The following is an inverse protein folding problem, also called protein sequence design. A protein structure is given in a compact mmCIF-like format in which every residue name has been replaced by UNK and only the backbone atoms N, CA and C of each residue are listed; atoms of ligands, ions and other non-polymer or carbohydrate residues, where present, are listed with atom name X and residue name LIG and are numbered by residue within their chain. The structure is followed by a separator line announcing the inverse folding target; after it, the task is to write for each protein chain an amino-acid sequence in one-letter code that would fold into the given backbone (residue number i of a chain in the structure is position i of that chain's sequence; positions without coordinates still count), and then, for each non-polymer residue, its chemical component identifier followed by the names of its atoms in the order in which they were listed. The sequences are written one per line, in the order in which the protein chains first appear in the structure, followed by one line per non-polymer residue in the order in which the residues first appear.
data_IF_082983181197
#
_entry.id   IF_082983181197
#
_cell.length_a   1.000
_cell.length_b   1.000
_cell.length_c   1.000
_cell.angle_alpha   90.00
_cell.angle_beta   90.00
_cell.angle_gamma   90.00
#
_symmetry.space_group_name_H-M   'P 1'
#
loop_
_entity.id
_entity.type
_entity.pdbx_description
1 polymer ?
#
# COMPACT_ATOMS: atom_id res chain seq x y z
N UNK A 1 -34.91 -25.99 -35.13
CA UNK A 1 -33.17 -26.37 -34.25
C UNK A 1 -32.67 -25.53 -34.19
N UNK A 2 -33.22 -25.66 -32.33
CA UNK A 2 -32.53 -24.22 -31.72
C UNK A 2 -30.81 -25.00 -30.87
N UNK A 3 -29.96 -24.50 -31.39
CA UNK A 3 -28.45 -23.90 -31.16
C UNK A 3 -28.39 -23.43 -30.00
N UNK A 4 -28.24 -23.95 -28.87
CA UNK A 4 -27.81 -23.70 -27.52
C UNK A 4 -26.13 -23.46 -27.35
N UNK A 5 -25.90 -21.74 -27.08
CA UNK A 5 -24.31 -21.52 -26.95
C UNK A 5 -24.50 -21.81 -25.51
N UNK A 6 -23.66 -22.69 -25.16
CA UNK A 6 -22.82 -22.90 -23.88
C UNK A 6 -22.04 -21.63 -23.37
N UNK A 7 -22.61 -20.72 -22.78
CA UNK A 7 -21.50 -20.10 -21.72
C UNK A 7 -21.17 -20.40 -21.06
N UNK A 8 -19.66 -20.94 -21.43
CA UNK A 8 -18.59 -21.20 -20.88
C UNK A 8 -18.28 -20.01 -19.62
N UNK A 9 -18.73 -20.02 -18.20
CA UNK A 9 -18.27 -18.42 -17.13
C UNK A 9 -16.90 -18.99 -17.16
N UNK A 10 -15.99 -18.29 -17.67
CA UNK A 10 -14.54 -18.79 -17.54
C UNK A 10 -14.16 -17.70 -16.47
N UNK A 11 -14.25 -18.07 -15.32
CA UNK A 11 -13.59 -17.65 -13.82
C UNK A 11 -11.89 -17.76 -14.31
N UNK A 12 -11.34 -17.07 -15.13
CA UNK A 12 -10.45 -16.70 -14.97
C UNK A 12 -9.42 -15.86 -13.51
N UNK A 13 -8.84 -15.82 -12.75
CA UNK A 13 -8.04 -15.61 -11.81
C UNK A 13 -8.51 -13.57 -12.08
N UNK A 14 -8.12 -12.40 -11.82
CA UNK A 14 -8.18 -10.96 -11.89
C UNK A 14 -7.22 -10.84 -12.22
N UNK A 15 -6.69 -10.44 -13.59
CA UNK A 15 -5.40 -10.25 -14.51
C UNK A 15 -5.16 -8.95 -13.99
N UNK A 16 -3.97 -8.77 -13.35
CA UNK A 16 -3.07 -8.02 -12.36
C UNK A 16 -2.82 -6.82 -13.84
N UNK A 17 -2.88 -5.55 -13.81
CA UNK A 17 -2.66 -4.59 -15.16
C UNK A 17 -2.08 -3.94 -14.05
N UNK A 18 -0.93 -3.12 -14.79
CA UNK A 18 -0.14 -2.19 -14.33
C UNK A 18 -0.54 -1.02 -14.01
N UNK A 19 -0.36 -0.04 -13.25
CA UNK A 19 -0.52 0.94 -12.96
C UNK A 19 0.97 1.90 -12.80
N UNK A 20 0.52 2.80 -13.38
CA UNK A 20 2.04 4.41 -13.38
C UNK A 20 1.41 5.50 -12.91
N UNK A 21 2.05 6.36 -12.15
CA UNK A 21 1.68 7.14 -11.43
C UNK A 21 3.39 8.10 -12.10
N UNK A 22 3.05 8.93 -12.91
CA UNK A 22 4.33 9.88 -13.62
C UNK A 22 4.66 10.74 -12.23
N UNK A 23 3.49 11.66 -11.66
CA UNK A 23 3.78 12.27 -10.68
C UNK A 23 4.50 11.61 -9.12
N UNK A 24 3.65 10.21 -9.13
CA UNK A 24 4.30 9.76 -7.93
C UNK A 24 5.72 8.78 -8.21
N UNK A 25 6.01 8.68 -9.49
CA UNK A 25 7.32 8.20 -10.14
C UNK A 25 7.56 6.12 -9.75
N UNK A 26 6.44 6.17 -9.74
CA UNK A 26 6.10 4.65 -9.37
C UNK A 26 5.43 3.72 -10.04
N UNK A 27 5.61 2.54 -10.69
CA UNK A 27 4.65 1.26 -11.25
C UNK A 27 4.02 0.35 -9.86
N UNK A 28 3.22 -0.24 -10.46
CA UNK A 28 2.48 -1.00 -9.96
C UNK A 28 1.57 -2.24 -10.25
N UNK A 29 1.78 -3.62 -9.91
CA UNK A 29 0.31 -4.27 -10.82
C UNK A 29 -0.60 -4.52 -9.80
N UNK A 30 -1.76 -4.26 -10.17
CA UNK A 30 -2.86 -4.14 -9.14
C UNK A 30 -4.46 -4.94 -10.06
N UNK A 31 -4.85 -5.62 -9.59
CA UNK A 31 -6.22 -6.50 -9.70
C UNK A 31 -7.18 -4.82 -10.17
N UNK A 32 -7.15 -4.08 -9.88
CA UNK A 32 -8.67 -2.86 -10.11
C UNK A 32 -7.50 -2.07 -10.63
N UNK A 33 -7.99 -1.18 -10.88
CA UNK A 33 -7.58 0.33 -11.46
C UNK A 33 -7.67 1.46 -10.31
N UNK A 34 -6.85 1.96 -9.22
CA UNK A 34 -6.16 2.62 -8.77
C UNK A 34 -6.77 4.33 -8.87
N UNK A 35 -7.46 4.91 -7.88
CA UNK A 35 -7.99 6.22 -7.66
C UNK A 35 -7.39 7.05 -6.80
N UNK A 36 -6.58 8.53 -7.69
CA UNK A 36 -6.02 8.92 -6.76
C UNK A 36 -7.15 10.00 -6.13
N UNK A 37 -6.72 10.12 -4.50
CA UNK A 37 -6.81 11.59 -3.59
C UNK A 37 -6.02 12.31 -3.15
N UNK A 38 -5.90 13.23 -2.85
CA UNK A 38 -4.79 13.86 -2.25
C UNK A 38 -5.27 14.62 -0.75
N UNK A 39 -4.59 14.52 -0.47
CA UNK A 39 -4.89 14.99 1.24
C UNK A 39 -3.84 16.31 1.85
N UNK A 40 -4.09 17.25 2.60
CA UNK A 40 -3.01 17.78 3.30
C UNK A 40 -3.11 17.27 5.15
N UNK A 41 -2.01 16.75 5.64
CA UNK A 41 -2.27 16.65 6.61
C UNK A 41 -1.19 17.80 7.70
N UNK A 42 -1.47 18.41 8.83
CA UNK A 42 -0.76 18.92 9.29
C UNK A 42 0.21 18.05 10.47
N UNK A 43 1.52 18.75 10.32
CA UNK A 43 2.51 17.56 10.76
C UNK A 43 3.50 18.81 11.61
N UNK A 44 4.23 18.08 12.63
CA UNK A 44 5.13 18.98 13.40
C UNK A 44 6.06 19.47 12.47
N UNK A 45 6.19 19.44 11.25
CA UNK A 45 7.32 19.90 10.46
C UNK A 45 6.56 20.90 9.52
N UNK A 46 5.01 21.23 9.63
CA UNK A 46 4.52 21.49 8.64
C UNK A 46 3.43 20.88 7.87
N UNK A 47 2.29 21.64 6.74
CA UNK A 47 1.43 21.02 6.13
C UNK A 47 2.70 20.17 4.76
N UNK A 48 1.98 18.77 5.10
CA UNK A 48 2.74 18.00 4.16
C UNK A 48 1.38 17.26 2.96
N UNK A 49 1.51 17.35 2.08
CA UNK A 49 0.46 16.87 0.89
C UNK A 49 0.70 15.33 0.87
N UNK A 50 -0.29 14.19 1.23
CA UNK A 50 -0.46 12.94 0.85
C UNK A 50 -0.98 12.51 -0.11
N UNK A 51 -0.42 12.14 -1.43
CA UNK A 51 -1.33 11.36 -2.27
C UNK A 51 -1.54 10.07 -1.96
N UNK A 52 -2.74 9.48 -2.22
CA UNK A 52 -2.96 8.24 -2.03
C UNK A 52 -3.78 7.64 -2.98
N UNK A 53 -3.44 6.58 -3.57
CA UNK A 53 -3.79 5.90 -4.71
C UNK A 53 -4.88 4.42 -4.31
N UNK A 54 -6.27 4.56 -4.45
CA UNK A 54 -6.96 2.99 -3.38
C UNK A 54 -7.66 2.24 -4.51
N UNK A 55 -7.61 1.37 -4.56
CA UNK A 55 -8.88 0.62 -5.03
C UNK A 55 -9.25 -0.53 -3.96
N UNK A 56 -10.25 -0.85 -3.81
CA UNK A 56 -11.01 -1.61 -3.36
C UNK A 56 -12.33 -2.93 -3.52
N UNK A 57 -11.86 -3.96 -3.52
CA UNK A 57 -13.09 -5.31 -3.62
C UNK A 57 -13.85 -5.78 -2.30
N UNK A 58 -14.54 -6.58 -2.82
CA UNK A 58 -14.76 -7.34 -1.81
C UNK A 58 -13.97 -8.15 -1.09
N UNK A 59 -12.73 -8.33 -1.64
CA UNK A 59 -11.67 -9.31 -1.15
C UNK A 59 -10.76 -8.48 -0.59
N UNK A 60 -10.37 -7.11 -0.65
CA UNK A 60 -9.34 -6.48 -0.23
C UNK A 60 -9.60 -4.90 -0.40
N UNK A 61 -8.87 -4.29 0.43
CA UNK A 61 -8.34 -2.78 0.17
C UNK A 61 -6.75 -3.14 -0.35
N UNK A 62 -6.33 -2.22 -1.39
CA UNK A 62 -5.03 -2.19 -1.83
C UNK A 62 -4.99 -0.20 -2.11
N UNK A 63 -3.93 0.25 -1.57
CA UNK A 63 -3.40 1.33 -1.52
C UNK A 63 -1.97 1.93 -1.92
N UNK A 64 -1.68 2.55 -2.52
CA UNK A 64 -0.21 3.15 -2.93
C UNK A 64 -0.46 4.65 -2.41
N UNK A 65 0.75 4.98 -1.08
CA UNK A 65 0.56 6.28 -1.12
C UNK A 65 2.16 6.93 -1.18
N UNK A 66 2.12 7.78 -1.15
CA UNK A 66 3.44 8.98 -1.19
C UNK A 66 3.13 9.64 -0.49
N UNK A 67 4.55 10.88 0.20
CA UNK A 67 4.77 12.19 0.56
C UNK A 67 6.06 12.98 0.66
N UNK A 68 6.27 13.99 -0.57
CA UNK A 68 7.33 14.62 -0.08
C UNK A 68 7.94 15.15 1.31
N UNK A 69 8.71 14.97 1.80
CA UNK A 69 8.97 15.34 3.20
C UNK A 69 9.77 16.42 2.89
N UNK A 70 10.10 18.49 3.62
CA UNK A 70 11.22 19.09 3.62
C UNK A 70 12.38 18.27 3.49
N UNK A 71 13.52 18.64 2.22
CA UNK A 71 14.76 17.91 2.27
C UNK A 71 15.45 18.05 3.40
N UNK A 72 15.46 19.96 3.89
CA UNK A 72 16.22 19.55 4.94
C UNK A 72 15.66 19.08 6.20
N UNK A 73 14.89 18.44 6.19
CA UNK A 73 14.42 17.52 7.56
C UNK A 73 15.07 16.27 7.27
N UNK A 74 14.34 15.60 5.96
CA UNK A 74 14.99 14.40 5.39
C UNK A 74 17.31 14.46 6.38
N UNK A 75 17.69 15.39 5.34
CA UNK A 75 18.89 15.57 5.61
C UNK A 75 19.22 15.64 7.24
N UNK A 76 18.18 16.36 8.33
CA UNK A 76 18.98 16.08 9.88
C UNK A 76 18.22 14.91 10.16
N UNK A 77 17.74 14.15 10.03
CA UNK A 77 16.85 12.73 10.38
C UNK A 77 17.55 11.31 9.79
N UNK A 78 17.56 10.23 11.05
CA UNK A 78 18.27 9.56 10.43
C UNK A 78 16.84 8.16 9.78
N UNK A 79 17.43 8.04 8.62
CA UNK A 79 16.29 7.36 7.59
C UNK A 79 15.49 6.57 8.79
N UNK A 80 16.02 5.51 9.40
CA UNK A 80 15.38 4.26 10.17
C UNK A 80 14.30 5.59 11.49
N UNK A 81 14.95 6.17 11.83
CA UNK A 81 13.78 7.13 12.73
C UNK A 81 12.62 7.59 11.60
N UNK A 82 12.52 7.91 10.52
CA UNK A 82 11.54 8.15 9.77
C UNK A 82 11.01 7.23 9.24
N UNK A 83 11.30 5.83 8.62
CA UNK A 83 10.37 4.59 8.94
C UNK A 83 10.18 4.16 10.02
N UNK A 84 10.40 4.17 11.03
CA UNK A 84 10.00 3.46 12.45
C UNK A 84 8.83 4.78 12.56
N UNK A 85 8.94 5.82 12.47
CA UNK A 85 7.65 7.28 12.37
C UNK A 85 6.41 6.58 12.23
N UNK A 86 6.66 6.25 10.25
CA UNK A 86 5.33 6.07 9.17
C UNK A 86 4.86 5.06 10.56
N UNK A 87 5.87 3.77 10.75
CA UNK A 87 4.84 2.57 10.78
C UNK A 87 4.22 2.52 11.82
N UNK A 88 4.71 3.55 13.12
CA UNK A 88 4.08 3.73 14.42
C UNK A 88 2.52 4.72 13.74
N UNK A 89 2.97 5.19 13.21
CA UNK A 89 1.72 6.34 11.76
C UNK A 89 0.45 5.41 11.49
N UNK A 90 0.88 4.39 10.97
CA UNK A 90 0.30 3.21 10.14
C UNK A 90 -0.60 2.19 11.05
N UNK A 91 0.11 2.26 12.17
CA UNK A 91 -0.34 1.45 13.28
C UNK A 91 -1.17 1.96 13.89
N UNK A 92 -1.04 3.44 14.55
CA UNK A 92 -2.16 3.95 14.80
C UNK A 92 -3.10 4.14 14.09
N UNK A 93 -2.81 4.54 13.13
CA UNK A 93 -4.29 4.99 12.20
C UNK A 93 -5.37 4.28 11.86
N UNK A 94 -4.56 2.58 11.82
CA UNK A 94 -6.10 1.41 11.31
C UNK A 94 -6.39 1.24 12.97
N UNK A 95 -6.08 1.97 14.50
CA UNK A 95 -6.37 1.08 15.10
C UNK A 95 -5.65 -0.26 15.65
N UNK A 96 -4.82 -0.59 14.92
CA UNK A 96 -4.13 -2.11 15.18
C UNK A 96 -2.93 -2.46 15.91
N UNK A 97 -2.72 -3.71 15.80
CA UNK A 97 -1.33 -4.09 16.48
C UNK A 97 -0.08 -4.28 15.64
N UNK A 98 0.85 -3.98 15.91
CA UNK A 98 1.96 -5.00 15.14
C UNK A 98 2.69 -6.02 15.43
N UNK A 99 2.42 -7.25 14.64
CA UNK A 99 2.89 -8.49 14.46
C UNK A 99 4.05 -8.81 13.82
N UNK A 100 4.35 -8.46 12.59
CA UNK A 100 6.41 -8.46 12.32
C UNK A 100 6.51 -6.84 11.97
N UNK A 101 7.62 -6.89 11.96
CA UNK A 101 8.48 -6.16 11.52
C UNK A 101 9.66 -6.37 10.66
N UNK A 102 9.71 -6.46 9.66
CA UNK A 102 11.33 -6.72 9.15
C UNK A 102 11.92 -5.68 8.09
N UNK A 103 13.13 -5.06 8.45
CA UNK A 103 13.65 -4.16 7.63
C UNK A 103 13.94 -4.66 6.44
N UNK A 104 13.36 -4.23 5.20
CA UNK A 104 13.78 -4.54 3.47
C UNK A 104 14.53 -3.24 3.09
N UNK A 105 14.58 -3.82 1.75
CA UNK A 105 15.32 -2.87 0.60
C UNK A 105 14.52 -2.62 -1.07
N UNK A 106 14.55 -1.64 -1.80
CA UNK A 106 14.32 -1.32 -3.01
C UNK A 106 15.04 -0.68 -3.67
N UNK A 107 16.14 -1.38 -4.60
CA UNK A 107 17.23 -0.15 -4.94
C UNK A 107 18.09 0.30 -4.36
N UNK A 108 18.40 -0.44 -3.44
CA UNK A 108 19.60 0.45 -2.85
C UNK A 108 18.86 1.38 -1.55
N UNK A 109 17.64 1.68 -1.51
CA UNK A 109 16.69 2.19 -0.48
C UNK A 109 16.34 1.91 0.54
N UNK A 110 16.15 2.20 2.13
CA UNK A 110 16.03 1.63 3.44
C UNK A 110 14.33 1.66 3.12
N UNK A 111 13.57 0.70 3.95
CA UNK A 111 12.46 0.20 4.00
C UNK A 111 12.17 -0.65 5.24
N UNK A 112 11.06 -0.82 5.50
CA UNK A 112 10.47 -2.00 6.43
C UNK A 112 8.83 -2.50 5.70
N UNK A 113 9.15 -3.41 5.82
CA UNK A 113 8.11 -4.97 5.54
C UNK A 113 7.13 -4.81 7.23
N UNK A 114 6.08 -4.55 7.16
CA UNK A 114 5.30 -4.61 8.02
C UNK A 114 3.97 -5.67 7.86
N UNK A 115 3.21 -6.48 9.31
CA UNK A 115 2.17 -6.94 9.28
C UNK A 115 1.38 -6.31 10.54
N UNK A 116 0.42 -6.01 10.51
CA UNK A 116 -0.34 -5.51 11.49
C UNK A 116 -1.72 -5.61 11.31
N UNK A 117 -1.85 -6.77 12.92
CA UNK A 117 -3.72 -7.39 12.96
C UNK A 117 -4.61 -5.73 13.31
N UNK A 118 -5.45 -5.54 12.27
CA UNK A 118 -6.54 -4.78 12.38
C UNK A 118 -8.09 -5.01 12.34
N UNK A 119 -8.82 -4.21 12.17
CA UNK A 119 -10.19 -3.92 12.14
C UNK A 119 -10.61 -3.60 10.94
N UNK A 120 -11.60 -3.73 9.87
CA UNK A 120 -12.04 -2.86 8.92
C UNK A 120 -12.69 -2.25 9.73
N UNK A 121 -13.47 -1.23 8.83
CA UNK A 121 -14.28 -0.11 9.32
C UNK A 121 -15.95 -0.83 9.67
N UNK A 122 -15.97 -1.82 9.22
CA UNK A 122 -17.59 -3.07 9.34
C UNK A 122 -17.04 -3.75 10.88
N UNK A 123 -15.89 -3.59 11.37
CA UNK A 123 -15.16 -4.52 12.30
C UNK A 123 -14.89 -6.02 12.37
N UNK A 124 -14.52 -6.20 10.81
CA UNK A 124 -14.43 -7.40 10.89
C UNK A 124 -12.74 -7.75 10.92
N UNK A 125 -12.44 -9.27 11.69
CA UNK A 125 -10.55 -8.82 11.42
C UNK A 125 -10.37 -8.82 10.66
N UNK A 126 -9.07 -8.07 10.22
CA UNK A 126 -8.23 -8.08 9.29
C UNK A 126 -6.40 -8.21 9.67
N UNK A 127 -6.06 -8.21 8.56
CA UNK A 127 -4.60 -7.87 8.33
C UNK A 127 -3.92 -6.85 7.32
N UNK A 128 -3.13 -5.94 7.43
CA UNK A 128 -2.85 -4.70 6.74
C UNK A 128 -1.15 -5.60 6.23
N UNK A 129 -1.00 -6.03 5.50
CA UNK A 129 0.23 -5.88 5.19
C UNK A 129 0.62 -4.93 4.06
N UNK A 130 2.25 -4.22 4.55
CA UNK A 130 2.88 -2.96 4.03
C UNK A 130 4.04 -2.79 4.03
N UNK A 131 4.76 -2.49 2.68
CA UNK A 131 6.07 -1.72 2.43
C UNK A 131 6.09 -0.55 2.31
N UNK A 132 6.86 0.44 3.30
CA UNK A 132 7.17 1.11 3.41
C UNK A 132 8.55 1.34 3.00
N UNK A 133 9.13 2.43 1.98
CA UNK A 133 10.23 2.86 1.29
C UNK A 133 10.60 4.18 1.45
N UNK A 134 11.88 4.40 2.12
CA UNK A 134 12.42 6.13 1.85
C UNK A 134 13.55 6.74 0.90
N UNK A 135 12.68 7.29 -0.52
CA UNK A 135 13.78 7.28 -1.37
C UNK A 135 14.26 8.51 -1.44
N UNK A 136 15.51 9.05 -1.11
CA UNK A 136 15.25 10.94 -1.31
C UNK A 136 14.33 11.10 -0.16
N UNK A 137 13.90 12.55 -0.38
CA UNK A 137 12.59 12.61 0.50
C UNK A 137 11.46 12.55 0.41
N UNK A 138 11.45 11.28 -0.28
CA UNK A 138 9.78 10.97 -0.05
C UNK A 138 9.50 9.17 0.09
N UNK A 139 8.89 9.22 0.82
CA UNK A 139 8.13 8.26 1.70
C UNK A 139 7.39 7.49 0.60
N UNK A 140 7.31 6.31 0.35
CA UNK A 140 6.38 5.25 -0.52
C UNK A 140 5.67 4.70 0.87
N UNK A 141 4.15 4.21 0.70
CA UNK A 141 3.70 3.46 1.87
C UNK A 141 3.16 2.10 0.87
N UNK A 142 2.99 1.25 0.55
CA UNK A 142 2.28 0.21 -0.10
C UNK A 142 1.50 -0.67 0.69
N UNK A 143 0.04 -0.67 0.95
CA UNK A 143 -0.33 -1.58 1.26
C UNK A 143 -1.60 -2.44 0.86
N UNK A 144 -1.93 -3.54 1.29
CA UNK A 144 -2.98 -4.25 0.63
C UNK A 144 -3.92 -4.60 2.46
N UNK A 145 -5.01 -4.10 2.70
CA UNK A 145 -6.34 -4.53 3.68
C UNK A 145 -6.58 -5.91 3.19
N UNK A 146 -6.47 -7.01 4.05
CA UNK A 146 -7.12 -8.25 3.88
C UNK A 146 -8.19 -9.07 5.27
N UNK A 147 -9.40 -9.01 5.39
CA UNK A 147 -10.53 -9.41 5.63
C UNK A 147 -9.51 -10.71 6.01
N UNK A 148 -9.70 -11.72 7.28
CA UNK A 148 -8.93 -13.05 7.61
C UNK A 148 -10.07 -13.74 6.62
N UNK A 149 -10.77 -14.01 6.66
CA UNK A 149 -11.51 -14.87 6.12
C UNK A 149 -11.69 -14.38 4.36
N UNK A 150 -10.70 -13.72 3.55
CA UNK A 150 -10.14 -13.26 2.43
C UNK A 150 -9.13 -13.69 1.97
N UNK A 151 -8.34 -13.97 3.03
CA UNK A 151 -6.87 -14.17 2.91
C UNK A 151 -6.28 -14.58 2.10
N UNK A 152 -7.04 -16.17 1.48
CA UNK A 152 -6.67 -17.22 0.90
C UNK A 152 -7.06 -16.79 -0.90
N UNK A 153 -7.41 -15.88 -0.86
CA UNK A 153 -7.96 -15.11 -2.24
C UNK A 153 -7.73 -13.73 -3.00
N UNK A 154 -6.46 -13.31 -2.40
CA UNK A 154 -5.58 -12.25 -2.17
C UNK A 154 -4.27 -12.55 -2.54
N UNK A 155 -3.35 -12.07 -3.25
CA UNK A 155 -1.67 -12.37 -4.06
C UNK A 155 -1.29 -11.23 -3.42
N UNK A 156 -1.19 -10.94 -1.95
CA UNK A 156 -0.32 -10.15 -1.04
C UNK A 156 0.85 -9.58 -1.22
N UNK A 157 1.81 -10.90 -1.37
CA UNK A 157 3.04 -10.70 -1.97
C UNK A 157 3.49 -10.51 -3.63
N UNK A 158 2.61 -10.84 -4.64
CA UNK A 158 2.35 -10.49 -5.97
C UNK A 158 1.75 -8.88 -5.84
N UNK A 159 1.09 -8.59 -5.10
CA UNK A 159 0.78 -6.62 -5.02
C UNK A 159 2.12 -6.11 -4.75
N UNK A 160 2.48 -5.87 -3.27
CA UNK A 160 3.71 -5.55 -2.54
C UNK A 160 5.11 -6.05 -3.22
N UNK A 161 5.03 -6.79 -4.18
CA UNK A 161 6.47 -7.63 -4.68
C UNK A 161 6.07 -6.80 -6.11
N UNK A 162 5.18 -6.04 -6.60
CA UNK A 162 4.63 -5.72 -7.97
C UNK A 162 5.88 -3.92 -7.62
N UNK A 163 5.64 -3.76 -6.61
CA UNK A 163 6.15 -2.33 -6.70
C UNK A 163 7.32 -1.70 -7.28
N UNK A 164 7.46 -0.63 -7.86
CA UNK A 164 8.96 0.01 -8.48
C UNK A 164 8.85 1.05 -8.45
N UNK A 165 10.02 1.91 -8.08
CA UNK A 165 9.95 3.34 -8.85
C UNK A 165 10.83 3.15 -9.93
N UNK A 166 10.24 4.12 -10.65
CA UNK A 166 10.36 4.76 -11.82
C UNK A 166 12.16 5.39 -11.94
#
# INVERSE_FOLDING_TARGET
MSLLLVAACNTAAPQLEEFASEAGNFTIQTPIALTENRQSVETAVGPIEIHTFTAEDRNAAYVVAYSDYPAEMVAQTDPDTLLSGSRDGAVQNVGGTLISEDTIDLNGNPGLALVIDAQTETGEEATVNAHLYLFENRLYQVLVVVPKDEADKVDVEGFLGSFQVQ
#
